data_IF_282394892373
#
_entry.id   IF_282394892373
#
_cell.length_a   1.000
_cell.length_b   1.000
_cell.length_c   1.000
_cell.angle_alpha   90.00
_cell.angle_beta   90.00
_cell.angle_gamma   90.00
#
_symmetry.space_group_name_H-M   'P 1'
#
loop_
_entity.id
_entity.type
_entity.pdbx_description
1 polymer ?
#
# COMPACT_ATOMS: atom_id res chain seq x y z
N UNK A 1 7.48 16.25 -5.06
CA UNK A 1 7.81 15.55 -3.35
C UNK A 1 8.27 13.79 -3.49
N UNK A 2 9.09 13.43 -2.19
CA UNK A 2 9.87 11.77 -2.44
C UNK A 2 8.91 10.71 -2.30
N UNK A 3 8.66 9.93 -3.15
CA UNK A 3 8.28 8.82 -3.37
C UNK A 3 9.39 7.44 -3.29
N UNK A 4 8.59 6.48 -2.38
CA UNK A 4 9.84 5.12 -2.55
C UNK A 4 8.44 3.87 -4.05
N UNK A 5 9.47 3.54 -4.29
CA UNK A 5 8.58 2.61 -4.74
C UNK A 5 7.90 0.82 -4.69
N UNK A 6 7.17 0.83 -5.26
CA UNK A 6 6.29 -0.68 -4.59
C UNK A 6 7.02 -1.68 -4.58
N UNK A 7 7.86 -1.87 -5.99
CA UNK A 7 9.47 -2.76 -5.80
C UNK A 7 10.08 -2.76 -4.54
N UNK A 8 10.39 -1.36 -3.91
CA UNK A 8 11.44 -1.50 -3.67
C UNK A 8 11.08 -1.89 -1.65
N UNK A 9 9.76 -1.32 -1.29
CA UNK A 9 9.25 -1.68 -0.36
C UNK A 9 8.76 -3.11 0.23
N UNK A 10 8.60 -3.45 -1.06
CA UNK A 10 8.07 -5.27 -0.99
C UNK A 10 9.47 -6.06 -0.86
N UNK A 11 10.96 -5.52 -1.39
CA UNK A 11 12.17 -6.19 -1.05
C UNK A 11 13.14 -5.83 -0.08
N UNK A 12 12.39 -4.23 0.39
CA UNK A 12 13.53 -4.30 1.44
C UNK A 12 12.59 -3.31 2.37
N UNK A 13 11.44 -3.37 2.83
CA UNK A 13 10.46 -2.45 3.23
C UNK A 13 11.43 -3.11 4.89
N UNK A 14 11.49 -1.68 5.95
CA UNK A 14 11.60 -2.13 7.00
C UNK A 14 10.24 -1.78 8.01
N UNK A 15 9.74 -2.73 9.00
CA UNK A 15 8.44 -2.72 9.87
C UNK A 15 8.68 -1.68 11.10
N UNK A 16 8.07 -0.61 10.65
CA UNK A 16 7.74 0.68 12.05
C UNK A 16 8.51 1.93 11.10
N UNK A 17 8.42 1.84 9.92
CA UNK A 17 9.12 3.00 9.48
C UNK A 17 8.08 3.39 8.54
N UNK A 18 7.81 4.79 8.69
CA UNK A 18 7.41 5.78 7.91
C UNK A 18 7.33 6.27 6.63
N UNK A 19 6.81 5.91 5.09
CA UNK A 19 6.95 5.97 3.64
C UNK A 19 6.05 6.87 3.55
N UNK A 20 6.35 7.05 2.15
CA UNK A 20 5.41 7.53 1.15
C UNK A 20 5.40 6.64 -0.22
N UNK A 21 4.32 6.15 -0.93
CA UNK A 21 4.00 5.23 -1.91
C UNK A 21 3.07 6.19 -2.30
N UNK A 22 2.97 5.95 -3.56
CA UNK A 22 1.79 5.81 -5.16
C UNK A 22 1.96 5.23 -5.91
N UNK A 23 0.51 5.36 -6.13
CA UNK A 23 0.25 4.24 -6.99
C UNK A 23 -0.98 4.43 -7.52
N UNK A 24 -1.83 3.15 -8.16
CA UNK A 24 -3.23 3.20 -8.36
C UNK A 24 -3.85 2.03 -7.84
N UNK A 25 -5.33 2.27 -7.14
CA UNK A 25 -6.16 1.17 -6.64
C UNK A 25 -6.38 0.22 -7.43
N UNK A 26 -5.96 -1.21 -7.40
CA UNK A 26 -6.41 -2.00 -8.24
C UNK A 26 -7.72 -3.06 -7.45
N UNK A 27 -7.96 -2.58 -6.14
CA UNK A 27 -9.00 -3.53 -5.45
C UNK A 27 -8.99 -2.36 -4.21
N UNK A 28 -10.36 -2.39 -3.78
CA UNK A 28 -10.75 -1.94 -1.98
C UNK A 28 -11.77 -3.09 -1.64
N UNK A 29 -11.54 -3.77 -0.93
CA UNK A 29 -12.07 -4.58 -0.18
C UNK A 29 -12.47 -4.23 1.55
N UNK A 30 -13.24 -4.13 2.35
CA UNK A 30 -13.62 -4.01 3.61
C UNK A 30 -14.64 -4.62 4.06
N UNK A 31 -15.08 -3.89 5.33
CA UNK A 31 -16.45 -3.91 5.73
C UNK A 31 -16.32 -2.56 6.50
N UNK A 32 -17.19 -2.22 7.84
CA UNK A 32 -17.54 -1.24 8.41
C UNK A 32 -16.45 -0.59 9.15
N UNK A 33 -15.46 -1.69 9.42
CA UNK A 33 -14.16 -0.99 10.72
C UNK A 33 -13.10 -1.39 9.93
N UNK A 34 -12.83 -2.13 8.90
CA UNK A 34 -11.56 -2.42 8.20
C UNK A 34 -11.80 -2.01 6.81
N UNK A 35 -10.40 -1.83 6.23
CA UNK A 35 -10.67 -1.81 4.88
C UNK A 35 -9.13 -1.97 4.03
N UNK A 36 -8.83 -3.34 3.35
CA UNK A 36 -7.73 -3.39 2.51
C UNK A 36 -7.82 -2.74 1.14
N UNK A 37 -6.66 -2.05 0.62
CA UNK A 37 -6.39 -1.73 -0.54
C UNK A 37 -5.30 -2.69 -0.98
N UNK A 38 -5.34 -3.07 -1.82
CA UNK A 38 -4.24 -3.55 -3.26
C UNK A 38 -3.87 -2.07 -4.21
N UNK A 39 -2.71 -1.35 -3.90
CA UNK A 39 -2.36 -0.50 -4.74
C UNK A 39 -1.42 -1.08 -5.50
N UNK A 40 -0.66 -0.40 -6.87
CA UNK A 40 0.36 -0.55 -7.92
C UNK A 40 0.57 0.16 -8.39
N UNK A 41 1.95 0.39 -8.17
CA UNK A 41 2.72 1.53 -9.09
C UNK A 41 2.81 1.27 -10.58
N UNK A 42 2.89 -0.15 -11.19
CA UNK A 42 3.61 -0.31 -12.37
C UNK A 42 5.39 -1.47 -12.00
N UNK A 43 5.79 -1.07 -10.37
CA UNK A 43 7.53 -1.39 -10.50
C UNK A 43 7.91 -2.69 -10.11
N UNK A 44 6.05 -3.52 -10.21
CA UNK A 44 5.64 -5.03 -9.85
C UNK A 44 5.06 -5.52 -9.95
N UNK A 45 4.71 -6.84 -10.57
CA UNK A 45 3.62 -6.86 -10.88
C UNK A 45 2.93 -7.70 -9.70
N UNK A 46 3.52 -7.56 -8.35
CA UNK A 46 2.51 -7.90 -7.32
C UNK A 46 2.18 -6.38 -6.25
N UNK A 47 0.84 -6.34 -6.23
CA UNK A 47 0.26 -5.50 -5.31
C UNK A 47 1.00 -4.67 -3.80
N UNK A 48 0.93 -3.72 -3.22
CA UNK A 48 1.18 -3.25 -1.36
C UNK A 48 0.06 -3.45 -1.50
N UNK A 49 -0.24 -4.21 -0.08
CA UNK A 49 -1.77 -4.37 0.55
C UNK A 49 -1.45 -3.39 1.75
N UNK A 50 -2.41 -2.44 1.46
CA UNK A 50 -2.38 -1.16 2.80
C UNK A 50 -3.68 -1.41 3.57
N UNK A 51 -3.25 -1.48 4.74
CA UNK A 51 -4.81 -1.52 6.04
C UNK A 51 -4.78 -0.66 6.47
N UNK A 52 -6.22 0.01 6.59
CA UNK A 52 -6.72 1.28 7.38
C UNK A 52 -7.90 0.63 8.38
N UNK A 53 -7.96 1.54 9.34
CA UNK A 53 -9.19 1.45 10.07
C UNK A 53 -9.99 2.63 10.29
N UNK A 54 -11.60 2.09 9.77
CA UNK A 54 -12.56 2.87 9.28
C UNK A 54 -13.35 3.19 10.41
N UNK A 55 -13.08 2.91 11.60
CA UNK A 55 -14.00 3.40 12.62
C UNK A 55 -13.20 4.22 13.24
N UNK A 56 -13.31 5.25 12.42
CA UNK A 56 -13.69 6.70 13.01
C UNK A 56 -14.56 7.68 13.30
#
# INVERSE_FOLDING_TARGET
MYRIKISDVLQHGVPGTTITVMGWVRTKRGNKNVAFIALNDGSVINNLQIVFDLAR
#
